data_IF_837199970608
#
_entry.id   IF_837199970608
#
_cell.length_a   1.000
_cell.length_b   1.000
_cell.length_c   1.000
_cell.angle_alpha   90.00
_cell.angle_beta   90.00
_cell.angle_gamma   90.00
#
_symmetry.space_group_name_H-M   'P 1'
#
loop_
_entity.id
_entity.type
_entity.pdbx_description
1 polymer ?
#
# COMPACT_ATOMS: atom_id res chain seq x y z
N UNK A 1 -17.12 -8.85 8.83
CA UNK A 1 -16.44 -9.01 8.05
C UNK A 1 -15.36 -10.00 8.74
N UNK A 2 -15.45 -11.11 7.75
CA UNK A 2 -14.50 -11.82 7.98
C UNK A 2 -13.30 -11.57 7.86
N UNK A 3 -12.49 -11.24 9.15
CA UNK A 3 -10.87 -11.43 9.47
C UNK A 3 -10.25 -12.77 8.48
N UNK A 4 -9.53 -12.62 7.51
CA UNK A 4 -9.37 -13.79 6.48
C UNK A 4 -8.25 -13.77 7.46
N UNK A 5 -7.14 -15.59 8.15
CA UNK A 5 -5.84 -15.02 8.19
C UNK A 5 -5.00 -14.67 7.30
N UNK A 6 -5.15 -13.82 6.58
CA UNK A 6 -3.90 -13.23 5.70
C UNK A 6 -2.71 -12.57 6.17
N UNK A 7 -1.70 -12.55 5.84
CA UNK A 7 -0.48 -11.82 6.34
C UNK A 7 -1.18 -10.50 5.43
N UNK A 8 -0.54 -9.34 5.64
CA UNK A 8 -0.71 -7.76 5.17
C UNK A 8 0.55 -8.37 3.94
N UNK A 9 0.01 -7.32 2.86
CA UNK A 9 0.60 -7.64 1.30
C UNK A 9 1.19 -6.14 0.80
N UNK A 10 2.02 -5.54 1.21
CA UNK A 10 2.72 -3.99 0.59
C UNK A 10 2.88 -4.44 -0.81
N UNK A 11 2.27 -2.61 -1.37
CA UNK A 11 1.61 -2.53 -2.45
C UNK A 11 2.84 -2.45 -3.08
N UNK A 12 4.50 -2.56 -2.95
CA UNK A 12 5.52 -2.74 -3.37
C UNK A 12 5.66 -3.87 -3.51
N UNK A 13 5.34 -5.46 -2.92
CA UNK A 13 5.24 -6.67 -3.26
C UNK A 13 4.11 -6.79 -4.36
N UNK A 14 3.14 -6.24 -4.57
CA UNK A 14 2.13 -6.10 -5.97
C UNK A 14 3.02 -5.79 -6.74
N UNK A 15 3.21 -4.82 -7.33
CA UNK A 15 4.40 -3.78 -8.06
C UNK A 15 5.76 -4.68 -8.50
N UNK A 16 6.33 -5.66 -7.41
CA UNK A 16 7.53 -6.37 -7.79
C UNK A 16 6.52 -7.37 -8.85
N UNK A 17 6.01 -8.52 -7.99
CA UNK A 17 5.63 -9.19 -8.28
C UNK A 17 4.53 -9.82 -9.65
N UNK A 18 4.21 -8.37 -9.68
CA UNK A 18 2.86 -8.45 -10.82
C UNK A 18 3.62 -7.54 -12.17
N UNK A 19 4.32 -6.72 -11.59
CA UNK A 19 4.74 -5.78 -12.88
C UNK A 19 5.72 -5.65 -13.41
N UNK A 20 7.12 -5.80 -12.43
CA UNK A 20 8.34 -5.42 -12.72
C UNK A 20 8.96 -7.09 -13.09
N UNK A 21 8.54 -8.26 -12.54
CA UNK A 21 9.02 -9.36 -12.69
C UNK A 21 8.65 -9.63 -14.42
N UNK A 22 7.62 -9.94 -14.28
CA UNK A 22 6.58 -10.34 -15.51
C UNK A 22 7.44 -9.52 -16.80
N UNK A 23 7.34 -8.10 -16.87
CA UNK A 23 8.01 -7.01 -17.64
C UNK A 23 9.52 -7.30 -18.01
N UNK A 24 10.14 -8.30 -16.82
CA UNK A 24 12.32 -8.38 -17.08
C UNK A 24 12.41 -6.75 -16.45
N UNK A 25 11.46 -6.27 -15.54
CA UNK A 25 12.22 -4.52 -15.49
C UNK A 25 12.49 -3.88 -13.87
N UNK A 26 13.85 -3.61 -14.22
CA UNK A 26 14.28 -3.10 -12.70
C UNK A 26 13.41 -1.81 -12.28
N UNK A 27 13.61 -1.87 -10.93
CA UNK A 27 13.28 -0.47 -10.56
C UNK A 27 13.93 0.67 -10.86
N UNK A 28 14.72 0.66 -11.35
CA UNK A 28 15.55 2.09 -11.87
C UNK A 28 14.94 2.24 -13.20
N UNK A 29 14.78 0.74 -13.99
CA UNK A 29 14.21 1.23 -15.40
C UNK A 29 12.41 2.13 -15.35
N UNK A 30 11.85 0.97 -14.29
CA UNK A 30 10.35 1.92 -13.33
C UNK A 30 10.55 3.51 -13.68
N UNK A 31 11.67 3.86 -12.39
CA UNK A 31 11.84 5.52 -12.39
C UNK A 31 12.08 6.01 -13.36
N UNK A 32 12.74 5.88 -14.18
CA UNK A 32 12.79 6.47 -15.37
C UNK A 32 11.41 6.84 -15.75
N UNK A 33 10.84 5.93 -16.41
CA UNK A 33 9.82 6.47 -16.61
C UNK A 33 8.44 6.72 -16.14
N UNK A 34 9.05 7.12 -14.60
CA UNK A 34 8.05 7.75 -13.83
C UNK A 34 8.60 8.86 -13.18
N UNK A 35 9.66 9.36 -14.25
CA UNK A 35 10.46 10.38 -14.18
C UNK A 35 10.52 10.95 -12.51
N UNK A 36 10.85 10.11 -11.74
CA UNK A 36 11.01 10.43 -9.98
C UNK A 36 12.74 9.22 -9.39
N UNK A 37 12.87 10.03 -8.56
CA UNK A 37 14.27 9.36 -7.95
C UNK A 37 13.86 7.99 -7.70
N UNK A 38 15.20 6.80 -8.44
CA UNK A 38 15.27 5.85 -8.34
C UNK A 38 15.14 5.00 -7.11
N UNK A 39 15.39 5.81 -5.62
CA UNK A 39 15.59 5.32 -4.22
C UNK A 39 13.97 5.22 -4.41
N UNK A 40 12.90 6.03 -4.41
CA UNK A 40 11.27 6.47 -4.26
C UNK A 40 10.79 4.78 -4.28
N UNK A 41 11.56 4.30 -6.08
CA UNK A 41 10.59 2.56 -6.66
C UNK A 41 11.65 1.96 -5.52
N UNK A 42 12.91 1.67 -5.64
CA UNK A 42 13.74 0.88 -4.76
C UNK A 42 13.09 0.84 -3.79
N UNK A 43 12.79 1.76 -2.34
CA UNK A 43 12.28 1.42 -1.55
C UNK A 43 10.82 0.92 -1.33
N UNK A 44 9.58 1.20 -2.21
CA UNK A 44 8.56 0.76 -2.58
C UNK A 44 8.77 -0.40 -2.95
N UNK A 45 9.39 -1.15 -3.99
CA UNK A 45 9.62 -2.52 -4.12
C UNK A 45 10.69 -3.55 -2.60
N UNK A 46 10.88 -2.65 -1.77
CA UNK A 46 11.67 -3.58 -0.85
C UNK A 46 10.86 -3.08 0.05
N UNK A 47 9.46 -2.39 0.39
CA UNK A 47 8.59 -2.49 0.93
C UNK A 47 8.99 -1.55 2.47
N UNK A 48 9.83 -0.65 1.79
CA UNK A 48 10.19 0.55 3.39
C UNK A 48 9.59 1.44 2.85
N UNK A 49 8.72 1.49 1.91
CA UNK A 49 8.20 3.04 1.72
C UNK A 49 6.72 2.49 0.92
N UNK A 50 5.52 3.25 1.11
CA UNK A 50 4.20 3.13 1.00
C UNK A 50 4.39 3.99 -0.22
N UNK A 51 3.05 3.44 -1.05
CA UNK A 51 2.66 4.05 -2.32
C UNK A 51 1.70 5.58 -2.13
N UNK A 52 2.39 6.78 -2.21
CA UNK A 52 1.32 7.68 -2.15
C UNK A 52 0.98 8.48 -3.58
N UNK A 53 -0.37 9.09 -3.42
CA UNK A 53 -1.20 9.41 -4.24
C UNK A 53 -0.41 9.89 -5.73
N UNK A 54 0.61 11.08 -5.43
CA UNK A 54 1.41 11.25 -6.15
C UNK A 54 2.09 10.21 -6.69
N UNK A 55 2.85 9.33 -6.32
CA UNK A 55 3.46 7.64 -7.38
C UNK A 55 2.09 7.32 -7.87
N UNK A 56 1.00 6.94 -6.54
CA UNK A 56 0.10 5.91 -7.70
C UNK A 56 -0.96 6.52 -9.15
N UNK A 57 -0.79 8.07 -9.54
CA UNK A 57 -1.05 8.51 -10.69
C UNK A 57 0.05 8.19 -11.41
N UNK A 58 1.54 8.27 -10.89
CA UNK A 58 2.60 8.14 -12.04
C UNK A 58 2.04 6.16 -12.27
N UNK A 59 2.13 5.55 -11.30
CA UNK A 59 1.82 4.19 -11.97
C UNK A 59 0.69 3.78 -12.53
N UNK A 60 -0.41 4.49 -12.57
CA UNK A 60 -1.29 4.41 -13.48
C UNK A 60 -1.29 4.91 -14.74
N UNK A 61 -0.53 5.95 -14.74
CA UNK A 61 -0.32 6.56 -16.13
C UNK A 61 0.53 5.89 -16.85
N UNK A 62 1.47 4.92 -16.63
CA UNK A 62 2.45 4.24 -16.92
C UNK A 62 2.15 2.73 -17.66
N UNK A 63 1.47 2.43 -16.60
CA UNK A 63 0.67 0.72 -16.64
C UNK A 63 -0.69 0.29 -16.72
N UNK A 64 -1.23 1.43 -16.88
CA UNK A 64 -2.80 1.48 -17.20
C UNK A 64 -3.41 1.61 -15.79
N UNK A 65 -4.76 1.34 -16.08
CA UNK A 65 -5.83 1.18 -14.71
C UNK A 65 -5.96 2.75 -14.01
N UNK A 66 -6.15 2.37 -12.69
CA UNK A 66 -7.11 3.66 -11.80
C UNK A 66 -5.89 3.95 -10.64
N UNK A 67 -5.70 5.00 -10.34
CA UNK A 67 -4.82 5.29 -8.98
C UNK A 67 -5.39 5.12 -7.67
N UNK A 68 -6.76 5.08 -7.65
CA UNK A 68 -7.33 4.40 -6.33
C UNK A 68 -6.99 3.16 -5.94
N UNK A 69 -7.08 2.11 -6.85
CA UNK A 69 -6.80 0.99 -6.85
C UNK A 69 -5.10 0.38 -5.94
N UNK A 70 -4.12 1.22 -6.38
CA UNK A 70 -2.93 1.69 -5.89
C UNK A 70 -3.03 2.11 -3.81
N UNK A 71 -3.84 3.19 -4.27
CA UNK A 71 -3.98 3.55 -2.93
C UNK A 71 -5.05 3.11 -1.59
N UNK A 72 -5.77 1.83 -2.38
CA UNK A 72 -6.61 1.00 -1.87
C UNK A 72 -5.51 -0.29 -1.30
N UNK A 73 -4.73 -0.84 -2.25
CA UNK A 73 -3.57 -2.16 -1.42
C UNK A 73 -2.92 -1.20 -0.74
N UNK A 74 -2.05 0.31 -0.48
CA UNK A 74 -2.15 0.98 1.02
C UNK A 74 -2.67 1.10 1.67
N UNK A 75 -4.03 1.15 1.67
CA UNK A 75 -4.65 1.55 3.06
C UNK A 75 -5.02 -0.13 3.36
N UNK A 76 -5.18 -1.06 2.53
CA UNK A 76 -5.52 -2.42 3.20
C UNK A 76 -4.47 -2.95 3.94
N UNK A 77 -3.26 -2.52 3.31
CA UNK A 77 -1.75 -3.21 4.17
C UNK A 77 -2.04 -2.36 5.46
N UNK A 78 -2.14 -1.09 5.51
CA UNK A 78 -2.10 -0.36 6.22
C UNK A 78 -2.89 -0.68 8.07
N UNK A 79 -3.85 -1.13 7.60
CA UNK A 79 -4.46 -1.31 8.08
C UNK A 79 -4.57 -2.79 8.52
N UNK A 80 -4.42 -3.77 7.88
CA UNK A 80 -4.34 -5.20 8.38
C UNK A 80 -2.94 -4.90 9.59
N UNK A 81 -1.76 -4.19 9.38
CA UNK A 81 -0.34 -4.13 10.29
C UNK A 81 -0.87 -3.40 10.78
N UNK A 82 -1.95 -2.47 11.23
CA UNK A 82 -2.19 -1.85 12.25
C UNK A 82 -3.38 -2.32 13.09
N UNK A 83 -3.86 -3.72 12.61
CA UNK A 83 -4.88 -4.71 12.98
C UNK A 83 -4.00 -5.69 13.81
N UNK A 84 -2.98 -5.98 13.51
CA UNK A 84 -1.81 -6.90 14.44
C UNK A 84 -1.17 -6.27 15.17
N UNK A 85 -0.63 -5.28 14.89
CA UNK A 85 -0.14 -4.04 16.21
C UNK A 85 -0.58 -4.36 17.56
N UNK A 86 -0.30 -5.29 18.69
CA UNK A 86 -1.10 -5.10 19.87
C UNK A 86 -0.74 -4.29 20.42
N UNK A 87 -0.15 -2.91 20.65
CA UNK A 87 -0.32 -1.88 21.23
C UNK A 87 -1.07 -1.02 20.80
N UNK A 88 -1.22 -0.85 19.72
CA UNK A 88 -2.06 -0.28 18.96
C UNK A 88 -3.60 -1.04 19.44
N UNK A 89 -3.87 -1.86 19.15
CA UNK A 89 -5.10 -2.83 19.56
C UNK A 89 -5.42 -2.35 20.87
N UNK A 90 -4.68 -2.54 22.21
CA UNK A 90 -4.66 -2.17 23.23
C UNK A 90 -4.94 -0.80 23.96
N UNK A 91 -4.47 0.56 23.15
CA UNK A 91 -5.01 1.80 22.80
C UNK A 91 -6.29 1.90 22.46
N UNK A 92 -6.26 1.16 21.28
CA UNK A 92 -7.78 0.84 20.65
C UNK A 92 -9.08 0.74 21.32
N UNK A 93 -8.75 -0.56 22.65
CA UNK A 93 -10.41 -1.35 22.76
C UNK A 93 -10.20 0.08 24.15
N UNK A 94 -8.95 0.55 24.91
CA UNK A 94 -9.21 1.63 25.65
C UNK A 94 -10.09 3.08 24.85
N UNK A 95 -10.52 2.75 23.87
CA UNK A 95 -11.63 4.24 23.06
C UNK A 95 -13.08 3.59 23.19
N UNK A 96 -13.66 4.31 23.98
CA UNK A 96 -15.19 4.22 24.34
C UNK A 96 -15.70 4.56 22.63
N UNK A 97 -16.80 4.24 22.50
CA UNK A 97 -17.78 4.51 21.63
C UNK A 97 -18.83 5.88 21.76
N UNK A 98 -18.64 6.60 21.02
CA UNK A 98 -19.96 7.76 21.17
C UNK A 98 -21.05 6.61 21.41
N UNK A 99 -21.54 7.13 22.41
CA UNK A 99 -23.18 6.67 22.37
C UNK A 99 -23.99 7.46 21.37
N UNK A 100 -24.39 6.74 20.65
CA UNK A 100 -25.39 7.39 19.36
C UNK A 100 -26.54 8.25 20.37
N UNK A 101 -27.00 8.88 20.27
CA UNK A 101 -28.08 9.73 20.74
C UNK A 101 -29.38 9.49 20.07
N UNK A 102 -30.53 8.67 20.56
CA UNK A 102 -31.14 8.38 20.14
C UNK A 102 -32.14 9.82 19.02
N UNK A 103 -32.77 9.59 17.92
CA UNK A 103 -33.10 10.76 17.14
C UNK A 103 -34.78 10.39 17.85
#
# INVERSE_FOLDING_TARGET
MVKNGMRPVHPGEVLREDYLTPMDMSANALARHLHVPASRINDIVLERRGVTADTALRLSRFFGGDAQSWLNLQTAYDLRTAELDEDLQNAVKAVHPMPLHPA
#
